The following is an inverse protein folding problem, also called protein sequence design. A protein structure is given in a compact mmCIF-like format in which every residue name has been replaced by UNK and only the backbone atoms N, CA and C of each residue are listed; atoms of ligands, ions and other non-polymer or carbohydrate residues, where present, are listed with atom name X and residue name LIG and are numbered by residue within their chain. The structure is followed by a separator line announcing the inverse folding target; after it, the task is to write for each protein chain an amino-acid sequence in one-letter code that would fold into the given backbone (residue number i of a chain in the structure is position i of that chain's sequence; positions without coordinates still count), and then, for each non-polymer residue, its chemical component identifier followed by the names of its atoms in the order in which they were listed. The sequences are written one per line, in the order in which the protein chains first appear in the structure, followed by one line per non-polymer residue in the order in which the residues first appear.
data_IF_021759538712
#
_entry.id   IF_021759538712
#
_cell.length_a   1.000
_cell.length_b   1.000
_cell.length_c   1.000
_cell.angle_alpha   90.00
_cell.angle_beta   90.00
_cell.angle_gamma   90.00
#
_symmetry.space_group_name_H-M   'P 1'
#
loop_
_entity.id
_entity.type
_entity.pdbx_description
1 polymer ?
#
# COMPACT_ATOMS: atom_id res chain seq x y z
N UNK A 1 -8.45 3.86 -16.51
CA UNK A 1 -7.10 2.61 -16.48
C UNK A 1 -8.09 1.61 -16.18
N UNK A 2 -7.27 0.31 -15.76
CA UNK A 2 -7.64 -0.65 -16.25
C UNK A 2 -8.29 -0.64 -13.85
N UNK A 3 -9.00 -1.43 -13.34
CA UNK A 3 -9.25 -1.60 -11.96
C UNK A 3 -8.38 -2.59 -11.43
N UNK A 4 -7.64 -2.00 -10.26
CA UNK A 4 -7.00 -3.11 -9.13
C UNK A 4 -7.99 -4.21 -9.09
N UNK A 5 -7.54 -5.31 -9.05
CA UNK A 5 -8.25 -6.58 -9.06
C UNK A 5 -7.57 -7.07 -7.70
N UNK A 6 -7.78 -7.63 -7.01
CA UNK A 6 -7.49 -8.60 -5.09
C UNK A 6 -8.36 -9.31 -5.03
N UNK A 7 -8.06 -10.32 -4.78
CA UNK A 7 -8.90 -11.79 -4.29
C UNK A 7 -10.57 -11.49 -5.13
N UNK A 8 -10.49 -11.24 -6.73
CA UNK A 8 -11.22 -11.23 -7.46
C UNK A 8 -12.23 -9.95 -7.08
N UNK A 9 -12.07 -9.55 -5.88
CA UNK A 9 -12.79 -8.21 -5.84
C UNK A 9 -12.17 -7.07 -6.28
N UNK A 10 -13.28 -5.99 -7.52
CA UNK A 10 -12.21 -4.84 -8.35
C UNK A 10 -12.43 -3.51 -7.11
N UNK A 11 -11.37 -2.72 -7.40
CA UNK A 11 -11.34 -1.05 -6.67
C UNK A 11 -10.77 -0.10 -8.16
N UNK A 12 -11.08 0.87 -8.09
CA UNK A 12 -10.61 2.05 -9.00
C UNK A 12 -9.66 2.28 -8.06
N UNK A 13 -9.70 3.10 -7.31
CA UNK A 13 -8.28 3.40 -6.26
C UNK A 13 -6.77 2.34 -6.42
N UNK A 14 -5.88 3.15 -6.71
CA UNK A 14 -4.72 2.24 -6.21
C UNK A 14 -4.13 2.53 -5.14
N UNK A 15 -4.78 3.99 -4.35
CA UNK A 15 -4.77 4.22 -3.11
C UNK A 15 -5.56 3.99 -2.31
N UNK A 16 -4.33 2.71 -1.10
CA UNK A 16 -4.98 2.30 -0.05
C UNK A 16 -4.73 3.22 1.41
N UNK A 17 -5.04 3.69 2.05
CA UNK A 17 -5.28 4.94 3.15
C UNK A 17 -5.41 4.22 4.81
N UNK A 18 -4.31 4.40 5.50
CA UNK A 18 -4.45 3.83 6.93
C UNK A 18 -5.11 4.96 7.88
N UNK A 19 -5.90 4.73 8.55
CA UNK A 19 -6.57 5.44 10.13
C UNK A 19 -5.80 5.65 11.26
N UNK A 20 -4.15 5.47 11.80
CA UNK A 20 -3.55 5.98 12.23
C UNK A 20 -2.77 7.14 12.41
N UNK A 21 -2.69 7.73 13.59
CA UNK A 21 -2.18 9.14 13.79
C UNK A 21 -2.70 10.30 13.53
N UNK A 22 -3.86 10.40 12.97
CA UNK A 22 -4.52 11.47 12.76
C UNK A 22 -5.21 12.28 13.69
N UNK A 23 -4.88 13.37 14.08
CA UNK A 23 -5.28 14.74 15.90
C UNK A 23 -6.87 14.18 16.06
N UNK A 24 -7.53 13.84 14.91
CA UNK A 24 -9.14 13.60 15.54
C UNK A 24 -9.71 12.71 13.95
N UNK A 25 -11.26 12.30 14.83
CA UNK A 25 -11.46 11.61 13.58
C UNK A 25 -12.06 12.06 12.73
N UNK A 26 -12.68 13.36 12.77
CA UNK A 26 -13.29 13.93 11.82
C UNK A 26 -12.22 13.99 10.53
N UNK A 27 -10.69 14.65 11.22
CA UNK A 27 -9.66 14.71 10.40
C UNK A 27 -9.51 13.74 9.45
N UNK A 28 -9.52 12.71 9.99
CA UNK A 28 -9.16 11.40 9.05
C UNK A 28 -10.14 10.95 8.08
N UNK A 29 -11.84 11.24 8.47
CA UNK A 29 -12.69 11.06 7.88
C UNK A 29 -11.97 12.00 6.65
N UNK A 30 -12.32 13.58 6.18
CA UNK A 30 -12.30 13.99 5.91
C UNK A 30 -10.50 14.19 4.81
N UNK A 31 -9.49 13.82 5.45
CA UNK A 31 -8.59 13.04 4.32
C UNK A 31 -9.64 11.69 3.46
N UNK A 32 -9.80 10.93 4.44
CA UNK A 32 -10.42 10.02 3.45
C UNK A 32 -11.05 10.09 2.70
N UNK A 33 -11.94 11.16 2.93
CA UNK A 33 -12.55 11.55 1.60
C UNK A 33 -12.20 11.89 0.77
N UNK A 34 -10.90 12.26 0.84
CA UNK A 34 -10.64 13.63 -0.15
C UNK A 34 -9.61 12.48 -1.09
N UNK A 35 -8.99 10.83 -0.17
CA UNK A 35 -7.82 10.60 -1.20
C UNK A 35 -8.42 9.68 -2.63
N UNK A 36 -9.72 9.62 -2.37
CA UNK A 36 -10.84 8.59 -3.42
C UNK A 36 -10.01 7.34 -3.16
N UNK A 37 -9.73 7.00 -1.82
CA UNK A 37 -9.45 5.56 -2.06
C UNK A 37 -10.99 4.73 -1.46
N UNK A 38 -10.81 3.80 -1.65
CA UNK A 38 -11.63 2.39 -1.57
C UNK A 38 -11.22 1.51 -0.33
N UNK A 39 -10.07 1.00 -0.33
CA UNK A 39 -9.81 0.47 0.77
C UNK A 39 -8.66 1.43 2.37
N UNK A 40 -9.52 1.12 3.55
CA UNK A 40 -9.02 1.56 4.58
C UNK A 40 -8.63 0.56 5.60
N UNK A 41 -7.43 0.70 5.99
CA UNK A 41 -6.93 -0.30 7.02
C UNK A 41 -7.11 0.21 8.21
N UNK A 42 -7.72 -0.57 9.71
CA UNK A 42 -7.81 -0.29 10.50
C UNK A 42 -7.42 -1.30 11.57
N UNK A 43 -6.50 -0.93 12.59
CA UNK A 43 -5.78 -1.57 13.81
C UNK A 43 -6.59 -2.32 14.31
N UNK A 44 -6.37 -3.66 14.34
CA UNK A 44 -8.07 -4.24 15.50
C UNK A 44 -7.70 -3.96 16.79
N UNK A 45 -6.38 -4.06 17.29
CA UNK A 45 -6.43 -3.72 18.44
C UNK A 45 -7.02 -2.20 18.91
N UNK A 46 -7.61 -1.49 17.91
CA UNK A 46 -7.59 0.55 18.23
C UNK A 46 -9.80 0.02 18.25
N UNK A 47 -10.04 -0.87 17.46
CA UNK A 47 -11.58 -0.93 17.09
C UNK A 47 -11.99 -1.30 18.89
N UNK A 48 -12.86 -0.58 19.16
CA UNK A 48 -13.95 -1.34 20.39
C UNK A 48 -14.87 -1.65 19.82
N UNK A 49 -14.96 -2.89 19.99
CA UNK A 49 -16.47 -3.78 19.51
C UNK A 49 -17.48 -3.69 20.31
N UNK A 50 -17.08 -3.35 21.64
CA UNK A 50 -18.69 -3.55 22.56
C UNK A 50 -19.40 -2.20 22.25
N UNK A 51 -18.24 -0.69 21.82
CA UNK A 51 -19.09 0.75 21.61
C UNK A 51 -18.18 1.11 20.37
N UNK A 52 -19.35 0.33 19.27
CA UNK A 52 -19.18 0.86 18.23
C UNK A 52 -19.39 2.48 17.44
N UNK A 53 -20.31 2.81 18.47
CA UNK A 53 -20.26 4.13 18.16
C UNK A 53 -19.74 5.72 18.79
N UNK A 54 -18.73 4.85 19.82
CA UNK A 54 -17.55 6.09 20.00
C UNK A 54 -16.49 5.56 19.73
N UNK A 55 -16.44 4.24 18.50
CA UNK A 55 -15.51 4.09 18.14
C UNK A 55 -14.82 4.84 16.80
N UNK A 56 -13.11 4.64 16.65
CA UNK A 56 -12.98 4.94 15.12
C UNK A 56 -13.94 4.18 13.92
N UNK A 57 -14.70 3.25 13.88
CA UNK A 57 -15.87 2.43 13.07
C UNK A 57 -16.82 3.58 12.53
N UNK A 58 -17.20 4.64 13.72
CA UNK A 58 -18.38 5.49 13.61
C UNK A 58 -17.57 6.96 12.57
N UNK A 59 -16.55 6.69 12.16
CA UNK A 59 -16.50 7.71 11.41
C UNK A 59 -16.09 7.21 9.92
N UNK A 60 -15.52 6.16 9.42
CA UNK A 60 -15.75 5.42 8.50
C UNK A 60 -17.06 5.27 8.12
N UNK A 61 -17.64 5.32 6.96
CA UNK A 61 -18.96 4.59 5.73
C UNK A 61 -18.45 3.37 4.81
N UNK A 62 -19.15 2.01 6.04
CA UNK A 62 -18.61 0.97 5.70
C UNK A 62 -19.34 0.81 3.93
N UNK A 63 -20.79 1.61 4.08
CA UNK A 63 -20.77 1.41 2.35
C UNK A 63 -20.22 1.77 1.09
N UNK A 64 -19.27 2.92 1.86
CA UNK A 64 -18.24 3.02 0.37
C UNK A 64 -16.81 2.54 0.50
N UNK A 65 -16.48 2.52 2.00
CA UNK A 65 -15.01 1.86 1.91
C UNK A 65 -14.74 0.11 1.93
N UNK A 66 -14.15 -0.24 1.38
CA UNK A 66 -13.71 -1.41 2.39
C UNK A 66 -13.12 -1.52 3.10
N UNK A 67 -13.34 -2.29 4.42
CA UNK A 67 -12.50 -2.32 5.47
C UNK A 67 -11.54 -3.32 5.21
N UNK A 68 -10.06 -3.23 5.67
CA UNK A 68 -9.07 -4.02 5.77
C UNK A 68 -8.50 -4.15 7.29
N UNK A 69 -8.90 -4.88 7.95
CA UNK A 69 -7.87 -4.99 9.31
C UNK A 69 -6.57 -5.38 9.46
N UNK A 70 -6.29 -5.21 10.06
CA UNK A 70 -4.75 -4.93 10.08
C UNK A 70 -4.34 -5.99 11.90
N UNK A 71 -2.98 -6.49 12.16
CA UNK A 71 -2.66 -7.25 12.97
C UNK A 71 -1.41 -6.32 13.47
N UNK A 72 -1.25 -5.05 13.41
CA UNK A 72 -0.61 -3.72 13.88
C UNK A 72 -0.48 -4.27 15.23
N UNK A 73 0.78 -4.39 16.33
CA UNK A 73 1.39 -4.64 17.55
C UNK A 73 1.54 -6.44 17.66
N UNK A 74 1.38 -6.92 16.79
CA UNK A 74 1.62 -8.51 17.06
C UNK A 74 3.51 -8.32 16.67
N UNK A 75 3.71 -9.78 17.50
CA UNK A 75 5.23 -9.79 17.84
C UNK A 75 5.52 -11.02 16.92
N UNK A 76 4.26 -11.97 17.47
CA UNK A 76 4.91 -13.02 17.17
C UNK A 76 3.49 -13.97 15.85
N UNK A 77 4.01 -14.99 15.16
CA UNK A 77 3.05 -15.61 14.35
C UNK A 77 1.36 -15.71 14.60
N UNK A 78 1.27 -16.70 16.10
CA UNK A 78 0.55 -16.87 17.24
C UNK A 78 -0.16 -15.10 17.45
N UNK A 79 0.23 -14.77 17.31
CA UNK A 79 -0.61 -13.28 18.14
C UNK A 79 -1.43 -12.80 16.69
N UNK A 80 -0.86 -12.59 15.84
CA UNK A 80 -0.88 -12.19 14.26
C UNK A 80 -2.24 -13.07 14.31
N UNK A 81 -2.13 -14.35 13.52
CA UNK A 81 -3.10 -15.55 13.60
C UNK A 81 -4.42 -15.07 14.38
N UNK A 82 -4.02 -14.61 15.75
CA UNK A 82 -5.58 -14.84 17.34
C UNK A 82 -6.30 -14.40 16.99
N UNK A 83 -5.52 -12.57 16.31
CA UNK A 83 -5.78 -11.07 16.22
C UNK A 83 -6.82 -11.10 14.90
N UNK A 84 -5.96 -12.00 13.46
CA UNK A 84 -6.69 -11.61 12.61
C UNK A 84 -8.60 -12.99 12.49
N UNK A 85 -8.55 -13.90 13.39
CA UNK A 85 -9.48 -14.71 14.08
C UNK A 85 -10.90 -13.77 14.64
N UNK A 86 -9.90 -12.58 15.69
CA UNK A 86 -10.77 -11.64 16.41
C UNK A 86 -11.58 -11.05 15.63
N UNK A 87 -10.90 -10.55 14.47
CA UNK A 87 -11.44 -9.23 13.44
C UNK A 87 -12.24 -10.09 12.61
N UNK A 88 -12.28 -11.35 12.38
CA UNK A 88 -13.29 -11.85 11.63
C UNK A 88 -14.37 -12.45 12.51
N UNK A 89 -14.12 -13.14 13.64
CA UNK A 89 -14.94 -13.45 14.85
C UNK A 89 -16.28 -12.07 15.01
N UNK A 90 -15.66 -10.97 15.04
CA UNK A 90 -16.39 -9.53 15.06
C UNK A 90 -17.00 -9.21 13.45
N UNK A 91 -17.17 -9.83 12.65
CA UNK A 91 -17.71 -9.33 11.50
C UNK A 91 -17.09 -8.19 10.89
N UNK A 92 -16.23 -8.29 10.89
CA UNK A 92 -15.17 -6.73 10.64
C UNK A 92 -14.69 -7.22 9.01
N UNK A 93 -14.23 -8.42 8.74
CA UNK A 93 -13.53 -8.98 7.37
C UNK A 93 -12.87 -10.18 7.83
N UNK A 94 -12.91 -11.21 6.60
CA UNK A 94 -12.00 -11.70 6.24
C UNK A 94 -10.70 -11.91 5.48
N UNK A 95 -10.81 -10.67 5.28
CA UNK A 95 -9.87 -9.99 4.82
C UNK A 95 -8.39 -9.37 5.89
N UNK A 96 -6.99 -9.80 5.83
CA UNK A 96 -6.05 -9.06 6.65
C UNK A 96 -5.07 -8.59 6.04
N UNK A 97 -4.90 -7.20 6.92
CA UNK A 97 -3.24 -7.06 6.01
C UNK A 97 -2.11 -7.73 7.29
N UNK A 98 -1.72 -8.60 7.33
CA UNK A 98 -0.66 -9.62 8.30
C UNK A 98 0.10 -8.45 8.56
N UNK A 99 0.84 -8.12 9.78
CA UNK A 99 2.07 -7.43 10.35
C UNK A 99 2.30 -8.62 11.41
N UNK A 100 3.20 -8.43 11.47
CA UNK A 100 4.26 -9.33 12.70
C UNK A 100 5.08 -8.62 12.59
N UNK A 101 5.39 -8.07 14.19
CA UNK A 101 6.62 -6.82 13.88
C UNK A 101 6.89 -6.78 15.46
N UNK A 102 8.22 -7.60 15.48
CA UNK A 102 8.74 -7.78 17.16
C UNK A 102 9.48 -6.78 17.66
N UNK A 103 10.12 -6.05 16.62
CA UNK A 103 10.70 -4.52 17.42
C UNK A 103 9.86 -3.23 17.30
N UNK A 104 9.70 -2.83 17.89
CA UNK A 104 8.96 -1.55 18.21
C UNK A 104 9.53 -0.27 17.53
N UNK A 105 11.06 -0.31 17.55
CA UNK A 105 12.24 0.97 17.35
C UNK A 105 12.44 0.79 15.78
N UNK A 106 12.64 -0.36 15.20
CA UNK A 106 12.65 -0.22 13.85
C UNK A 106 11.50 -0.62 12.76
N UNK A 107 10.12 -1.42 13.44
CA UNK A 107 9.12 -1.24 12.81
C UNK A 107 9.07 -2.19 11.57
N UNK A 108 10.34 -2.96 11.65
CA UNK A 108 10.74 -3.92 10.23
C UNK A 108 9.65 -5.17 10.56
N UNK A 109 9.23 -5.97 9.78
CA UNK A 109 8.37 -7.18 9.45
C UNK A 109 9.61 -8.70 10.01
N UNK A 110 9.13 -9.37 10.44
CA UNK A 110 9.89 -10.66 10.95
C UNK A 110 9.24 -11.57 9.76
N UNK A 111 10.47 -11.75 8.70
CA UNK A 111 10.25 -12.39 7.44
C UNK A 111 9.85 -13.75 7.58
N UNK A 112 10.50 -15.05 8.99
CA UNK A 112 9.65 -15.97 9.23
C UNK A 112 8.76 -15.98 9.67
N UNK A 113 8.27 -14.95 11.02
CA UNK A 113 7.08 -15.33 11.30
C UNK A 113 6.16 -14.77 10.46
N UNK A 114 6.22 -14.07 9.67
CA UNK A 114 5.12 -13.33 8.59
C UNK A 114 4.92 -14.44 7.57
N UNK A 115 5.68 -15.17 7.00
CA UNK A 115 5.42 -16.60 5.99
C UNK A 115 4.63 -17.83 7.02
N UNK A 116 4.97 -17.69 8.38
CA UNK A 116 3.91 -18.86 9.37
C UNK A 116 3.41 -18.58 9.11
N UNK A 117 2.61 -17.27 9.65
CA UNK A 117 1.05 -16.46 9.70
C UNK A 117 0.24 -16.51 8.82
N UNK A 118 0.97 -16.16 7.76
CA UNK A 118 0.16 -15.92 6.33
C UNK A 118 0.17 -17.81 5.75
N UNK A 119 0.67 -18.60 6.32
CA UNK A 119 0.64 -19.96 5.72
C UNK A 119 -0.72 -20.76 6.59
N UNK A 120 -0.71 -19.87 7.66
CA UNK A 120 -1.91 -20.33 9.27
C UNK A 120 -2.97 -19.58 8.32
N UNK A 121 -3.12 -19.06 8.27
CA UNK A 121 -4.31 -17.86 7.55
C UNK A 121 -4.78 -18.13 6.44
N UNK A 122 -3.88 -18.76 5.34
CA UNK A 122 -4.73 -18.67 4.42
C UNK A 122 -5.18 -20.19 4.07
N UNK A 123 -4.95 -21.47 4.45
CA UNK A 123 -5.57 -22.59 5.69
C UNK A 123 -6.85 -22.45 5.99
N UNK A 124 -6.78 -21.05 6.16
CA UNK A 124 -8.33 -20.92 7.03
C UNK A 124 -8.82 -20.12 6.19
N UNK A 125 -8.54 -19.80 5.04
CA UNK A 125 -9.57 -19.24 3.79
C UNK A 125 -9.48 -17.81 4.50
N UNK A 126 -7.93 -17.26 5.08
CA UNK A 126 -8.13 -15.56 5.46
C UNK A 126 -7.85 -15.29 3.53
N UNK A 127 -8.12 -13.51 3.37
CA UNK A 127 -7.66 -13.12 2.22
C UNK A 127 -6.73 -12.77 3.05
N UNK A 128 -5.35 -12.59 2.36
CA UNK A 128 -3.76 -12.22 3.67
C UNK A 128 -3.28 -11.42 2.48
N UNK A 129 -2.99 -10.19 3.02
CA UNK A 129 -2.42 -9.17 2.62
C UNK A 129 -1.23 -8.48 3.41
N UNK A 130 0.22 -9.24 2.79
CA UNK A 130 1.41 -9.73 3.95
C UNK A 130 2.21 -8.61 3.96
N UNK A 131 2.34 -7.22 5.09
CA UNK A 131 3.33 -6.17 5.15
C UNK A 131 4.77 -6.85 5.23
N UNK A 132 5.96 -6.93 4.67
CA UNK A 132 7.19 -7.87 4.43
C UNK A 132 8.50 -6.91 3.98
N UNK A 133 9.15 -7.73 3.93
CA UNK A 133 10.14 -6.97 3.51
C UNK A 133 10.64 -6.51 1.94
N UNK A 134 11.76 -5.85 1.44
CA UNK A 134 12.19 -5.85 -0.19
C UNK A 134 12.76 -6.84 -0.68
N UNK A 135 12.81 -8.09 0.30
CA UNK A 135 13.76 -8.92 0.05
C UNK A 135 12.50 -10.23 -1.40
N UNK A 136 13.29 -10.36 -1.93
CA UNK A 136 12.54 -11.25 -3.25
C UNK A 136 12.03 -12.35 -3.02
N UNK A 137 13.07 -13.35 -2.13
CA UNK A 137 12.87 -14.41 -1.46
C UNK A 137 11.75 -15.17 -0.68
N UNK A 138 11.68 -13.72 0.63
CA UNK A 138 10.34 -13.96 1.36
C UNK A 138 9.37 -13.53 0.55
N UNK A 139 9.37 -12.04 -0.33
CA UNK A 139 8.09 -12.32 -1.34
C UNK A 139 7.67 -13.48 -1.97
N UNK A 140 8.65 -14.55 -2.54
CA UNK A 140 8.23 -15.39 -3.03
C UNK A 140 7.74 -16.74 -2.61
N UNK A 141 7.98 -16.71 -1.19
CA UNK A 141 7.13 -17.70 -0.08
C UNK A 141 5.96 -17.23 -0.04
N UNK A 142 5.88 -15.97 0.44
CA UNK A 142 4.54 -15.11 0.10
C UNK A 142 3.50 -16.04 -0.92
N UNK A 143 4.45 -15.72 -2.17
CA UNK A 143 3.48 -15.88 -3.19
C UNK A 143 2.76 -17.32 -3.27
N UNK A 144 4.04 -18.22 -3.11
CA UNK A 144 3.82 -19.44 -2.71
C UNK A 144 2.83 -20.14 -2.09
N UNK A 145 2.63 -19.86 -0.57
CA UNK A 145 1.58 -19.85 0.81
C UNK A 145 0.17 -19.28 0.13
N UNK A 146 0.15 -18.59 -1.14
CA UNK A 146 -1.41 -18.13 -1.28
C UNK A 146 -1.33 -17.25 -0.82
N UNK A 147 -0.84 -15.89 -0.52
CA UNK A 147 -1.08 -14.75 -0.24
C UNK A 147 -2.18 -13.87 -1.43
N UNK A 148 -2.78 -13.16 -1.50
CA UNK A 148 -3.91 -12.37 -1.97
C UNK A 148 -2.67 -11.00 -3.03
N UNK A 149 -2.17 -10.78 -2.11
CA UNK A 149 -1.02 -9.53 -2.93
C UNK A 149 0.44 -9.86 -1.93
N UNK A 150 1.31 -9.42 -2.62
CA UNK A 150 2.57 -8.86 -1.93
C UNK A 150 2.70 -7.55 -1.50
N UNK A 151 3.05 -7.33 -0.20
CA UNK A 151 3.23 -6.04 0.34
C UNK A 151 4.67 -5.72 0.97
N UNK A 152 6.00 -5.28 -0.39
CA UNK A 152 7.02 -4.98 0.45
C UNK A 152 6.94 -3.41 1.09
N UNK A 153 7.81 -3.05 1.76
CA UNK A 153 8.04 -1.95 2.22
C UNK A 153 8.55 -1.01 1.28
N UNK A 154 8.40 0.55 1.46
CA UNK A 154 9.18 0.99 0.46
C UNK A 154 10.86 1.69 1.43
N UNK A 155 10.25 2.09 2.92
CA UNK A 155 11.15 2.21 4.00
C UNK A 155 10.18 1.58 5.07
N UNK A 156 11.22 1.69 6.71
CA UNK A 156 10.48 1.35 7.57
C UNK A 156 9.36 2.48 8.23
N UNK A 157 7.86 2.08 8.43
CA UNK A 157 6.59 2.71 8.82
C UNK A 157 7.35 3.92 9.36
N UNK A 158 6.67 4.93 9.12
CA UNK A 158 6.99 6.23 9.43
C UNK A 158 7.57 6.92 9.31
N UNK A 159 8.92 6.34 8.74
CA UNK A 159 10.33 7.28 8.22
C UNK A 159 10.24 8.64 7.06
N UNK A 160 9.06 8.39 6.38
CA UNK A 160 8.71 9.07 5.32
C UNK A 160 10.13 9.17 4.27
N UNK A 161 11.08 8.22 4.46
CA UNK A 161 11.96 8.17 3.65
C UNK A 161 11.95 7.76 1.58
N UNK A 162 10.74 7.17 1.67
CA UNK A 162 10.22 6.79 0.34
C UNK A 162 11.13 5.75 -0.16
N UNK A 163 11.57 5.34 -1.13
CA UNK A 163 11.73 4.27 -1.50
C UNK A 163 13.55 4.56 -1.87
N UNK A 164 14.30 4.50 -0.94
CA UNK A 164 15.77 4.21 -1.04
C UNK A 164 16.05 2.87 -2.33
N UNK A 165 15.60 2.13 -1.90
CA UNK A 165 15.87 0.78 -2.86
C UNK A 165 15.37 0.00 -3.91
N UNK A 166 14.71 1.17 -4.71
CA UNK A 166 13.78 0.87 -6.09
C UNK A 166 14.48 -0.53 -6.91
N UNK A 167 15.18 -0.65 -6.83
CA UNK A 167 15.99 -1.89 -8.07
C UNK A 167 15.18 -3.21 -7.09
N UNK A 168 15.16 -3.07 -5.95
CA UNK A 168 14.82 -4.57 -5.08
C UNK A 168 13.01 -4.82 -5.27
N UNK A 169 12.43 -3.59 -5.30
CA UNK A 169 11.15 -3.20 -5.36
C UNK A 169 10.93 -4.02 -7.09
N UNK A 170 11.70 -3.58 -7.58
CA UNK A 170 11.43 -4.05 -8.99
C UNK A 170 11.50 -5.01 -9.34
N UNK A 171 12.90 -5.74 -8.84
CA UNK A 171 12.53 -7.49 -8.62
C UNK A 171 11.99 -7.80 -8.45
N UNK A 172 10.93 -7.52 -7.16
CA UNK A 172 9.96 -8.41 -6.10
C UNK A 172 8.46 -8.36 -7.39
N UNK A 173 8.38 -7.04 -7.85
CA UNK A 173 7.36 -6.67 -9.16
C UNK A 173 7.32 -7.84 -9.99
N UNK A 174 8.54 -7.72 -10.69
CA UNK A 174 9.11 -8.88 -12.04
C UNK A 174 8.78 -9.99 -11.67
N UNK A 175 8.99 -10.11 -10.22
CA UNK A 175 8.84 -12.11 -9.86
C UNK A 175 7.57 -12.22 -9.79
N UNK A 176 6.83 -11.33 -9.39
CA UNK A 176 5.29 -11.84 -9.24
C UNK A 176 4.68 -11.40 -10.41
N UNK A 177 5.16 -11.07 -11.25
CA UNK A 177 4.59 -11.04 -12.83
C UNK A 177 2.88 -10.68 -12.91
N UNK A 178 2.47 -10.57 -12.31
CA UNK A 178 0.82 -10.42 -12.79
C UNK A 178 0.11 -11.37 -12.24
N UNK A 179 1.02 -11.89 -11.28
CA UNK A 179 0.02 -12.93 -10.50
C UNK A 179 -0.81 -13.11 -9.31
N UNK A 180 -0.07 -11.94 -8.63
CA UNK A 180 -1.22 -11.18 -7.62
C UNK A 180 -0.77 -9.99 -7.67
N UNK A 181 -1.83 -8.76 -7.10
CA UNK A 181 -1.10 -7.09 -6.88
C UNK A 181 0.28 -7.24 -6.16
N UNK A 182 1.15 -6.35 -6.44
CA UNK A 182 2.17 -5.80 -5.64
C UNK A 182 1.56 -4.22 -5.34
N UNK A 183 1.92 -4.10 -3.69
CA UNK A 183 0.91 -2.78 -3.16
C UNK A 183 2.48 -2.30 -2.20
N UNK A 184 3.05 -1.32 -2.61
CA UNK A 184 4.18 -0.97 -1.71
C UNK A 184 3.37 -0.34 -0.50
N UNK A 185 3.94 -0.71 0.57
CA UNK A 185 3.48 -0.43 2.14
C UNK A 185 4.41 0.32 3.22
N UNK A 186 4.06 1.17 3.77
CA UNK A 186 5.16 2.30 4.18
C UNK A 186 6.43 2.94 3.94
N UNK A 187 6.50 4.04 4.03
CA UNK A 187 7.90 4.63 3.88
C UNK A 187 7.81 5.80 3.34
N UNK A 188 6.70 5.96 2.39
CA UNK A 188 5.73 6.81 1.65
C UNK A 188 5.80 8.10 2.20
N UNK A 189 6.38 9.15 1.81
CA UNK A 189 6.83 10.40 2.29
C UNK A 189 5.83 11.27 1.71
N UNK A 190 6.11 11.87 0.56
CA UNK A 190 5.47 12.70 -0.53
C UNK A 190 5.08 12.06 -1.72
N UNK A 191 4.35 12.91 -2.84
CA UNK A 191 3.46 12.33 -3.42
C UNK A 191 4.27 11.61 -4.93
N UNK A 192 5.75 12.18 -5.05
CA UNK A 192 6.40 11.51 -5.59
C UNK A 192 7.50 10.58 -5.25
N UNK A 193 7.35 10.30 -4.15
CA UNK A 193 7.68 8.46 -3.98
C UNK A 193 6.47 7.57 -4.62
N UNK A 194 5.11 8.54 -3.96
CA UNK A 194 3.77 7.25 -4.61
C UNK A 194 3.90 7.05 -6.31
N UNK A 195 4.28 8.39 -6.85
CA UNK A 195 4.67 8.10 -8.11
C UNK A 195 5.83 6.88 -8.47
N UNK A 196 6.77 7.58 -8.02
CA UNK A 196 7.67 6.37 -8.18
C UNK A 196 7.95 5.26 -8.32
N UNK A 197 6.99 4.75 -7.09
CA UNK A 197 5.76 3.47 -6.78
C UNK A 197 5.21 2.88 -7.78
N UNK A 198 4.22 3.51 -8.32
CA UNK A 198 3.39 3.39 -9.59
C UNK A 198 4.28 3.43 -10.95
N UNK A 199 5.36 4.04 -11.04
CA UNK A 199 5.97 3.77 -12.34
C UNK A 199 6.91 2.86 -12.33
N UNK A 200 7.82 3.09 -11.42
CA UNK A 200 7.88 0.78 -11.17
C UNK A 200 7.28 -0.10 -11.55
N UNK A 201 5.92 0.12 -11.38
CA UNK A 201 4.94 -0.96 -12.03
C UNK A 201 4.08 -1.74 -10.83
N UNK A 202 4.24 -1.07 -9.31
CA UNK A 202 3.79 -1.44 -8.37
C UNK A 202 1.88 -1.22 -8.96
N UNK A 203 1.34 -2.26 -8.63
CA UNK A 203 -0.05 -2.20 -8.86
C UNK A 203 -0.96 -1.03 -7.88
N UNK A 204 -0.35 -0.94 -6.40
CA UNK A 204 -1.26 0.07 -5.83
C UNK A 204 -0.43 0.19 -4.64
N UNK A 205 -0.76 1.51 -3.96
CA UNK A 205 0.44 2.01 -2.59
C UNK A 205 -0.73 2.08 -1.55
N UNK A 206 -0.14 1.90 0.11
CA UNK A 206 -0.67 2.10 0.80
C UNK A 206 0.20 2.99 2.02
N UNK A 207 -0.47 4.18 2.25
CA UNK A 207 -0.50 5.21 2.63
C UNK A 207 -1.02 5.94 3.74
N UNK A 208 0.01 5.93 5.31
CA UNK A 208 -0.99 6.38 6.90
C UNK A 208 0.03 7.71 6.89
N UNK A 209 1.27 7.79 7.52
CA UNK A 209 1.68 8.51 8.04
C UNK A 209 1.80 9.78 7.15
N UNK A 210 2.14 9.86 6.06
CA UNK A 210 2.57 11.01 5.50
C UNK A 210 1.25 11.57 5.12
N UNK A 211 0.04 11.33 5.26
CA UNK A 211 -0.88 11.85 5.13
C UNK A 211 -1.51 12.56 6.63
N UNK A 212 -1.22 11.32 7.56
CA UNK A 212 -1.51 12.36 8.45
C UNK A 212 -0.96 12.80 9.56
N UNK A 213 0.33 12.99 9.02
CA UNK A 213 0.96 14.15 10.10
C UNK A 213 1.16 15.01 8.98
N UNK A 214 0.85 15.58 8.09
CA UNK A 214 1.18 16.96 7.35
C UNK A 214 0.81 17.79 7.86
N UNK A 215 1.14 19.04 7.51
CA UNK A 215 0.49 20.23 8.24
C UNK A 215 -0.84 20.79 7.45
N UNK A 216 -1.66 19.44 6.55
CA UNK A 216 -3.01 19.50 6.06
C UNK A 216 -2.98 18.40 5.34
N UNK A 217 -3.62 17.51 6.11
CA UNK A 217 -3.88 16.09 5.93
C UNK A 217 -4.90 15.51 4.67
N UNK A 218 -5.77 16.75 4.30
CA UNK A 218 -6.80 16.65 3.37
C UNK A 218 -6.24 17.15 1.98
N UNK A 219 -5.77 18.04 2.53
CA UNK A 219 -5.03 18.64 0.87
C UNK A 219 -3.64 16.93 0.66
N UNK A 220 -3.06 17.22 1.47
CA UNK A 220 -1.44 15.81 1.36
C UNK A 220 -2.57 14.57 0.90
N UNK A 221 -3.70 14.10 1.31
CA UNK A 221 -4.33 13.29 0.86
C UNK A 221 -4.67 13.43 -0.76
N UNK A 222 -5.20 14.22 -1.13
CA UNK A 222 -5.38 14.86 -3.06
C UNK A 222 -4.36 14.57 -3.65
N UNK A 223 -2.80 15.43 -2.80
CA UNK A 223 -1.49 15.04 -3.88
C UNK A 223 -1.16 13.48 -3.70
N UNK A 224 -1.27 13.32 -2.85
CA UNK A 224 -0.72 11.50 -2.98
C UNK A 224 -1.71 10.93 -3.77
N UNK A 225 -3.01 10.57 -4.11
CA UNK A 225 -3.84 10.25 -4.77
C UNK A 225 -3.14 10.70 -6.48
N UNK A 226 -3.82 12.10 -6.66
CA UNK A 226 -2.86 12.49 -7.93
C UNK A 226 -1.36 11.94 -8.24
N UNK A 227 -0.33 12.26 -7.44
CA UNK A 227 1.10 10.71 -7.76
C UNK A 227 0.94 9.81 -7.51
N UNK A 228 -0.41 8.73 -7.29
CA UNK A 228 -0.67 7.58 -7.48
C UNK A 228 -1.06 7.39 -9.08
N UNK A 229 -1.95 8.47 -9.29
CA UNK A 229 -2.56 7.99 -10.49
C UNK A 229 -1.67 8.36 -11.74
N UNK A 230 -0.58 9.70 -11.32
CA UNK A 230 0.58 10.07 -12.41
C UNK A 230 1.26 8.84 -12.61
N UNK A 231 1.68 8.34 -11.49
CA UNK A 231 3.01 7.76 -11.63
C UNK A 231 1.84 6.20 -12.47
N UNK A 232 1.08 5.91 -12.15
CA UNK A 232 0.31 4.68 -13.32
C UNK A 232 0.46 5.19 -14.71
N UNK A 233 -0.66 6.23 -14.83
CA UNK A 233 -0.45 6.68 -16.33
C UNK A 233 0.94 6.56 -16.90
N UNK A 234 2.19 7.29 -16.27
CA UNK A 234 3.32 6.67 -16.74
C UNK A 234 4.10 5.49 -17.01
N UNK A 235 3.43 4.66 -16.22
CA UNK A 235 3.64 3.33 -16.26
C UNK A 235 3.51 2.93 -17.95
N UNK A 236 1.87 2.79 -17.80
CA UNK A 236 1.04 2.41 -19.13
C UNK A 236 1.81 2.89 -20.32
N UNK A 237 2.22 4.26 -19.71
CA UNK A 237 2.40 4.91 -21.34
C UNK A 237 4.06 4.89 -21.71
N UNK A 238 4.53 3.73 -20.84
CA UNK A 238 6.47 3.90 -21.10
C UNK A 238 7.19 5.26 -20.84
N UNK A 239 8.21 5.27 -20.56
CA UNK A 239 9.12 6.00 -20.20
C UNK A 239 9.87 5.88 -21.50
N UNK A 240 10.38 6.62 -22.09
CA UNK A 240 11.18 7.14 -22.92
C UNK A 240 12.60 6.89 -22.44
N UNK A 241 13.53 6.03 -23.18
CA UNK A 241 14.45 5.47 -23.03
C UNK A 241 15.52 6.52 -22.08
N UNK A 242 16.17 6.49 -21.16
CA UNK A 242 17.54 7.02 -20.78
C UNK A 242 19.06 7.15 -22.05
N UNK A 243 19.08 8.37 -22.42
CA UNK A 243 20.49 8.76 -23.24
C UNK A 243 21.24 9.27 -22.77
N UNK A 244 22.61 9.05 -23.21
CA UNK A 244 23.69 10.06 -22.25
C UNK A 244 23.95 11.57 -22.94
N UNK A 245 23.64 10.63 -24.35
CA UNK A 245 23.39 12.49 -25.38
C UNK A 245 22.11 12.96 -25.92
N UNK A 246 22.21 13.98 -25.73
CA UNK A 246 20.89 15.06 -26.05
C UNK A 246 20.46 15.32 -27.36
N UNK A 247 19.30 15.09 -27.39
CA UNK A 247 18.90 15.34 -28.95
C UNK A 247 17.99 16.04 -28.83
N UNK A 248 17.81 17.15 -29.99
CA UNK A 248 16.63 18.04 -30.46
C UNK A 248 15.53 17.71 -30.13
N UNK A 249 14.38 18.54 -29.59
CA UNK A 249 13.02 18.35 -29.25
C UNK A 249 12.34 19.02 -30.46
N UNK A 250 12.87 19.59 -31.18
CA UNK A 250 12.43 20.37 -32.70
C UNK A 250 13.18 19.65 -33.86
N UNK A 251 11.88 19.76 -35.14
CA UNK A 251 12.53 18.67 -36.03
C UNK A 251 13.51 19.81 -37.05
N UNK A 252 14.50 18.83 -37.20
CA UNK A 252 15.69 19.67 -37.72
C UNK A 252 14.93 19.97 -39.41
N UNK A 253 14.52 19.05 -39.66
CA UNK A 253 13.24 19.32 -41.33
C UNK A 253 12.43 20.61 -40.96
N UNK A 254 12.86 21.24 -42.07
CA UNK A 254 11.86 22.78 -42.24
C UNK A 254 12.44 24.35 -41.83
N UNK A 255 13.10 23.84 -41.34
CA UNK A 255 14.26 24.84 -40.55
C UNK A 255 14.23 26.17 -41.98
N UNK A 256 13.31 27.50 -41.56
CA UNK A 256 13.83 28.45 -42.81
C UNK A 256 15.04 28.92 -42.66
N UNK A 257 15.67 28.68 -44.01
CA UNK A 257 17.20 28.88 -44.43
C UNK A 257 17.86 27.59 -44.43
N UNK A 258 17.18 26.64 -44.60
CA UNK A 258 18.19 25.47 -45.05
C UNK A 258 18.26 25.19 -46.51
N UNK A 259 18.94 25.16 -47.01
CA UNK A 259 19.15 24.70 -48.68
C UNK A 259 18.22 23.55 -48.79
N UNK A 260 17.74 23.26 -50.33
CA UNK A 260 16.94 22.43 -50.40
C UNK A 260 17.78 21.12 -50.55
#
# INVERSE_FOLDING_TARGET
MENLMIAGRSFQSRLMVGTGKYSTFSQMKDALDASGAEIVTVAVRRVNLDQREESLLAYINLDKYFLLPNTAGCKTAEEAVRTARLARAAGLSNWVKLEVIPDDGTLLPDPVATVEAAEMLVKEEFVVLPYTSDDHHVARRLLDVGCATIMPFGSAIGTGQGLPNPERLKRIIDMVAGRVPVVIDAGIGAPSDASLAMELGADAVLINTAIAKSANPVQMAKAMAMGVEGGRLAYLSGRIPRTEVASPSSPEAGLVGSPS
#
